data_IF_118611235902
#
_entry.id   IF_118611235902
#
_cell.length_a   1.000
_cell.length_b   1.000
_cell.length_c   1.000
_cell.angle_alpha   90.00
_cell.angle_beta   90.00
_cell.angle_gamma   90.00
#
_symmetry.space_group_name_H-M   'P 1'
#
loop_
_entity.id
_entity.type
_entity.pdbx_description
1 polymer ?
#
# COMPACT_ATOMS: atom_id res chain seq x y z
N UNK A 1 -8.10 3.34 -1.92
CA UNK A 1 -7.25 2.80 -2.57
C UNK A 1 -7.33 1.21 -2.78
N UNK A 2 -6.22 0.87 -3.25
CA UNK A 2 -6.23 -0.60 -3.92
C UNK A 2 -5.03 -1.62 -3.20
N UNK A 3 -5.34 -2.63 -2.57
CA UNK A 3 -3.76 -3.55 -2.17
C UNK A 3 -4.08 -4.64 -2.80
N UNK A 4 -2.59 -4.80 -3.89
CA UNK A 4 -2.92 -5.93 -4.62
C UNK A 4 -1.71 -6.63 -4.03
N UNK A 5 -1.60 -8.37 -3.69
CA UNK A 5 -0.95 -8.96 -2.91
C UNK A 5 -0.44 -10.24 -3.48
N UNK A 6 0.54 -10.56 -3.83
CA UNK A 6 1.33 -11.62 -4.53
C UNK A 6 2.33 -12.29 -2.98
N UNK A 7 1.24 -13.40 -2.66
CA UNK A 7 2.13 -13.85 -1.39
C UNK A 7 3.51 -14.84 -1.42
N UNK A 8 3.50 -15.16 -2.80
CA UNK A 8 4.16 -16.16 -3.58
C UNK A 8 5.62 -15.91 -3.43
N UNK A 9 5.47 -14.67 -4.07
CA UNK A 9 6.55 -13.35 -4.27
C UNK A 9 6.86 -12.75 -3.11
N UNK A 10 6.31 -12.52 -2.49
CA UNK A 10 6.23 -11.47 -0.97
C UNK A 10 6.21 -10.46 -1.56
N UNK A 11 5.23 -9.72 -2.04
CA UNK A 11 5.41 -8.65 -2.83
C UNK A 11 4.22 -7.48 -2.96
N UNK A 12 3.59 -6.73 -2.89
CA UNK A 12 2.37 -5.63 -2.94
C UNK A 12 2.40 -4.69 -3.94
N UNK A 13 1.55 -4.53 -4.32
CA UNK A 13 1.20 -2.81 -4.93
C UNK A 13 -0.08 -2.44 -4.28
N UNK A 14 -0.18 -1.06 -3.87
CA UNK A 14 -0.50 -0.32 -3.24
C UNK A 14 -1.10 0.93 -3.81
N UNK A 15 -2.19 0.78 -4.51
CA UNK A 15 -2.76 1.73 -5.57
C UNK A 15 -3.65 2.73 -4.46
N UNK A 16 -3.27 4.14 -4.24
CA UNK A 16 -3.53 5.27 -3.56
C UNK A 16 -4.71 5.98 -4.27
N UNK A 17 -4.36 6.32 -5.34
CA UNK A 17 -5.23 7.04 -6.14
C UNK A 17 -5.59 6.46 -7.78
N UNK A 18 -6.66 7.18 -8.54
CA UNK A 18 -6.77 6.59 -10.07
C UNK A 18 -5.80 7.71 -10.89
N UNK A 19 -5.16 8.77 -10.50
CA UNK A 19 -4.06 9.68 -11.54
C UNK A 19 -3.07 8.73 -11.84
N UNK A 20 -2.57 9.08 -13.01
CA UNK A 20 -1.12 8.19 -13.61
C UNK A 20 -0.49 8.53 -12.88
N UNK A 21 0.49 7.50 -12.75
CA UNK A 21 2.07 7.46 -12.73
C UNK A 21 2.98 8.62 -13.36
N UNK A 22 3.42 9.41 -13.09
CA UNK A 22 4.42 10.44 -14.37
C UNK A 22 6.13 9.53 -13.67
N UNK A 23 5.98 8.83 -12.26
CA UNK A 23 7.58 8.59 -12.05
C UNK A 23 7.73 8.01 -10.96
N UNK A 24 8.56 7.35 -10.59
CA UNK A 24 8.96 6.24 -9.35
C UNK A 24 10.30 6.79 -9.12
N UNK A 25 10.20 6.56 -7.77
CA UNK A 25 11.72 7.21 -6.96
C UNK A 25 11.33 5.71 -5.83
N UNK A 26 12.59 5.22 -5.36
CA UNK A 26 13.16 4.49 -4.74
C UNK A 26 12.70 4.97 -2.98
N UNK A 27 12.92 4.48 -2.11
CA UNK A 27 12.70 4.43 -1.09
C UNK A 27 13.44 3.66 -0.56
N UNK A 28 14.01 2.31 -0.68
CA UNK A 28 14.60 1.79 -0.20
C UNK A 28 14.63 0.63 -1.50
N UNK A 29 15.61 -0.06 -1.42
CA UNK A 29 16.06 -1.62 -2.21
C UNK A 29 14.42 -2.39 -2.55
N UNK A 30 14.09 -2.02 -1.34
CA UNK A 30 12.73 -2.98 -1.01
C UNK A 30 11.58 -2.14 -1.49
N UNK A 31 11.23 -0.87 -1.44
CA UNK A 31 9.78 0.04 -1.70
C UNK A 31 10.40 0.91 -2.44
N UNK A 32 9.08 1.03 -2.93
CA UNK A 32 8.68 2.05 -4.57
C UNK A 32 7.61 3.06 -3.94
N UNK A 33 8.03 4.54 -4.31
CA UNK A 33 6.78 5.22 -4.36
C UNK A 33 6.69 5.72 -5.39
N UNK A 34 5.58 5.57 -6.22
CA UNK A 34 4.98 6.16 -7.73
C UNK A 34 4.21 7.24 -7.20
N UNK A 35 4.61 8.82 -8.08
CA UNK A 35 4.40 9.68 -8.16
C UNK A 35 3.56 10.71 -9.21
N UNK A 36 2.33 11.42 -9.36
CA UNK A 36 2.08 11.94 -10.28
C UNK A 36 2.80 12.92 -10.46
N UNK A 37 2.68 13.75 -12.00
CA UNK A 37 3.20 15.02 -12.53
C UNK A 37 3.54 16.22 -11.62
N UNK A 38 2.57 16.39 -10.54
CA UNK A 38 2.75 17.28 -9.77
C UNK A 38 3.18 17.13 -8.49
N UNK A 39 4.10 15.59 -8.17
CA UNK A 39 4.75 14.94 -7.08
C UNK A 39 4.22 14.71 -6.27
N UNK A 40 2.58 14.56 -6.07
CA UNK A 40 1.36 13.85 -4.82
C UNK A 40 1.54 11.89 -5.91
N UNK A 41 2.06 11.53 -4.42
CA UNK A 41 2.05 9.58 -4.24
C UNK A 41 0.92 9.21 -5.37
N UNK A 42 0.76 8.20 -5.83
CA UNK A 42 0.00 7.75 -6.19
C UNK A 42 0.19 6.06 -6.05
N UNK A 43 1.17 6.08 -6.00
CA UNK A 43 1.10 4.05 -5.66
C UNK A 43 2.07 3.68 -4.62
N UNK A 44 2.59 2.83 -4.14
CA UNK A 44 3.40 2.34 -3.20
C UNK A 44 3.64 1.01 -3.49
N UNK A 45 5.15 0.78 -4.28
CA UNK A 45 5.40 -1.14 -4.29
C UNK A 45 6.35 -1.59 -3.25
N UNK A 46 5.97 -2.16 -2.40
CA UNK A 46 6.62 -3.32 -1.59
C UNK A 46 7.30 -4.68 -2.11
N UNK A 47 8.23 -4.84 -2.19
CA UNK A 47 9.10 -6.12 -2.35
C UNK A 47 9.47 -6.94 -1.48
N UNK A 48 9.25 -6.55 0.17
CA UNK A 48 9.05 -7.34 1.13
C UNK A 48 8.05 -6.56 2.12
N UNK A 49 7.70 -8.11 2.58
CA UNK A 49 6.61 -7.74 3.66
C UNK A 49 6.91 -7.39 5.06
N UNK A 50 7.99 -7.64 5.42
CA UNK A 50 9.49 -7.51 6.40
C UNK A 50 9.42 -5.87 6.36
N UNK A 51 9.74 -5.40 5.23
CA UNK A 51 10.31 -3.73 5.61
C UNK A 51 9.29 -3.01 6.15
N UNK A 52 10.28 -1.88 6.49
CA UNK A 52 9.03 -1.08 7.69
C UNK A 52 8.75 0.12 6.82
N UNK A 53 7.29 0.08 6.72
CA UNK A 53 6.60 1.05 6.31
C UNK A 53 7.32 2.48 6.98
N UNK A 54 7.56 3.37 6.27
CA UNK A 54 8.38 4.68 7.22
C UNK A 54 6.89 5.93 7.69
N UNK A 55 7.00 6.25 8.92
CA UNK A 55 6.10 6.34 9.56
C UNK A 55 5.99 8.59 9.16
N UNK A 56 7.42 8.69 9.33
CA UNK A 56 7.04 9.86 8.03
C UNK A 56 6.97 10.03 6.25
N UNK A 57 6.73 8.84 6.08
CA UNK A 57 6.17 8.90 4.78
C UNK A 57 5.18 9.65 3.90
N UNK A 58 4.28 10.01 5.45
CA UNK A 58 3.09 10.83 4.99
C UNK A 58 3.30 12.31 5.27
N UNK A 59 4.11 12.42 5.74
CA UNK A 59 5.53 13.71 6.36
C UNK A 59 6.42 14.46 4.70
N UNK A 60 6.69 13.48 4.50
CA UNK A 60 7.99 13.58 3.83
C UNK A 60 7.32 13.89 2.34
N UNK A 61 6.41 13.20 1.93
CA UNK A 61 5.53 12.85 0.06
C UNK A 61 4.18 13.24 0.95
N UNK A 62 3.82 14.02 -0.23
CA UNK A 62 2.38 14.61 -0.36
C UNK A 62 1.47 13.06 -1.05
N UNK A 63 0.47 13.24 -0.05
CA UNK A 63 -0.12 11.91 0.45
C UNK A 63 -1.75 12.42 0.22
N UNK A 64 -2.97 11.72 -0.94
CA UNK A 64 -4.01 12.31 -0.36
C UNK A 64 -4.58 12.67 0.82
N UNK A 65 -5.20 12.83 1.34
CA UNK A 65 -5.90 12.79 2.76
C UNK A 65 -6.72 11.79 3.26
N UNK A 66 -7.65 11.35 2.31
CA UNK A 66 -8.28 10.28 2.31
C UNK A 66 -7.62 8.73 2.01
N UNK A 67 -6.44 8.72 1.97
CA UNK A 67 -5.93 7.18 2.31
C UNK A 67 -4.51 7.80 2.77
N UNK A 68 -4.30 8.87 3.59
CA UNK A 68 -3.04 8.71 4.77
C UNK A 68 -3.52 8.32 5.72
N UNK A 69 -4.74 8.03 6.26
CA UNK A 69 -5.22 6.93 6.95
C UNK A 69 -5.60 5.50 7.19
N UNK A 70 -5.46 5.12 5.91
CA UNK A 70 -5.25 3.94 5.04
C UNK A 70 -4.08 3.40 5.05
N UNK A 71 -3.37 4.10 4.64
CA UNK A 71 -1.56 4.01 4.99
C UNK A 71 -0.56 3.89 6.35
N UNK A 72 -1.41 4.55 7.30
CA UNK A 72 -1.03 4.74 8.87
C UNK A 72 -1.55 2.86 9.32
N UNK A 73 -2.45 2.33 9.12
CA UNK A 73 -2.69 1.33 9.20
C UNK A 73 -1.75 -0.11 8.64
N UNK A 74 -1.08 0.36 7.69
CA UNK A 74 0.30 -0.93 7.74
C UNK A 74 1.15 -0.78 8.80
N UNK A 75 1.33 0.07 9.25
CA UNK A 75 2.29 0.42 10.17
C UNK A 75 2.16 -0.98 11.57
N UNK A 76 3.35 -1.40 11.76
CA UNK A 76 4.98 -1.11 11.14
C UNK A 76 5.74 -2.15 10.01
N UNK A 77 4.91 -3.11 9.80
CA UNK A 77 4.92 -3.26 8.77
C UNK A 77 3.99 -4.41 7.85
N UNK A 78 3.54 -4.57 6.45
CA UNK A 78 2.78 -5.34 5.83
C UNK A 78 2.53 -6.49 6.63
N UNK A 79 3.50 -7.30 6.74
CA UNK A 79 3.01 -8.74 7.30
C UNK A 79 2.36 -8.75 8.83
N UNK A 80 2.37 -7.91 9.78
CA UNK A 80 2.09 -7.62 10.81
C UNK A 80 0.56 -7.20 10.33
N UNK A 81 0.11 -6.18 9.27
CA UNK A 81 -1.24 -5.87 8.57
C UNK A 81 -1.79 -7.17 8.53
N UNK A 82 -1.57 -7.69 7.50
CA UNK A 82 -1.78 -9.00 7.28
C UNK A 82 -1.65 -10.03 8.27
N UNK A 83 -1.09 -10.12 9.12
CA UNK A 83 -1.06 -11.23 9.93
C UNK A 83 -2.47 -11.24 11.03
N UNK A 84 -3.61 -10.29 10.76
CA UNK A 84 -4.29 -9.26 11.58
C UNK A 84 -5.45 -9.77 10.04
N UNK A 85 -5.71 -9.60 8.97
CA UNK A 85 -6.64 -10.14 8.74
C UNK A 85 -6.52 -11.76 7.95
N UNK A 86 -7.27 -12.83 7.40
CA UNK A 86 -7.29 -13.92 7.39
C UNK A 86 -6.93 -13.89 5.36
N UNK A 87 -5.84 -13.58 5.36
CA UNK A 87 -5.54 -13.40 3.86
C UNK A 87 -5.07 -14.10 2.98
N UNK A 88 -6.12 -15.02 1.89
CA UNK A 88 -5.42 -16.33 1.30
C UNK A 88 -4.57 -15.84 0.08
N UNK A 89 -3.98 -16.84 -0.28
CA UNK A 89 -2.68 -17.04 -1.39
C UNK A 89 -2.77 -16.09 -2.83
N UNK A 90 -3.79 -15.43 -3.20
CA UNK A 90 -3.67 -14.02 -3.68
C UNK A 90 -5.06 -13.31 -3.45
N UNK A 91 -4.69 -12.11 -2.92
CA UNK A 91 -5.53 -11.14 -2.29
C UNK A 91 -6.05 -9.96 -2.99
N UNK A 92 -6.78 -9.34 -3.63
CA UNK A 92 -7.07 -8.44 -3.72
C UNK A 92 -8.24 -7.60 -2.46
N UNK A 93 -7.02 -6.75 -1.72
CA UNK A 93 -7.74 -6.29 -0.74
C UNK A 93 -8.07 -4.58 -1.06
N UNK A 94 -9.20 -4.30 -1.39
CA UNK A 94 -10.49 -3.23 -1.61
C UNK A 94 -10.33 -3.05 0.10
N UNK A 95 -9.49 -1.68 0.38
CA UNK A 95 -9.63 -1.07 1.89
C UNK A 95 -11.56 -0.83 1.72
N UNK A 96 -11.89 -1.62 2.76
CA UNK A 96 -13.57 -1.53 2.68
C UNK A 96 -13.74 -0.47 3.58
N UNK A 97 -14.70 0.19 3.44
CA UNK A 97 -15.26 1.84 4.23
C UNK A 97 -15.91 1.24 5.65
N UNK A 98 -16.08 -0.40 4.92
CA UNK A 98 -16.77 -1.35 6.08
C UNK A 98 -16.46 -2.75 6.09
N UNK A 99 -16.11 -3.60 7.40
CA UNK A 99 -15.13 -4.67 7.01
C UNK A 99 -16.29 -6.23 7.17
N UNK A 100 -17.45 -5.50 6.18
CA UNK A 100 -18.61 -6.16 6.42
C UNK A 100 -18.46 -7.35 5.32
N UNK A 101 -17.71 -6.67 4.03
CA UNK A 101 -17.84 -7.15 1.99
C UNK A 101 -16.88 -8.32 1.97
N UNK A 102 -16.01 -9.05 2.96
CA UNK A 102 -14.87 -9.69 2.52
C UNK A 102 -15.09 -10.96 2.04
N UNK A 103 -16.43 -11.21 2.83
CA UNK A 103 -16.52 -12.95 2.52
C UNK A 103 -17.26 -13.50 1.79
N UNK A 104 -17.12 -13.06 0.25
CA UNK A 104 -18.08 -14.10 -0.71
C UNK A 104 -17.75 -13.37 -2.18
N UNK A 105 -16.93 -14.42 -2.47
CA UNK A 105 -16.40 -14.55 -4.23
C UNK A 105 -15.65 -16.17 -3.96
#
# INVERSE_FOLDING_TARGET
>A
MRLEIDMTQGVAYMRLSSQPVARTIELSDTMMLDMDAMGVAVGLELLDFDEKVPTDLLQKHHVHSEVAEELAKLQPTLNQYLAHYSVGTDAILIAPRDTRDLISA
#
